data_IF_861145977681
#
_entry.id   IF_861145977681
#
_cell.length_a   1.000
_cell.length_b   1.000
_cell.length_c   1.000
_cell.angle_alpha   90.00
_cell.angle_beta   90.00
_cell.angle_gamma   90.00
#
_symmetry.space_group_name_H-M   'P 1'
#
loop_
_entity.id
_entity.type
_entity.pdbx_description
1 polymer ?
#
# COMPACT_ATOMS: atom_id res chain seq x y z
N UNK A 1 -8.16 -12.27 19.74
CA UNK A 1 -7.68 -12.33 18.09
C UNK A 1 -6.90 -11.11 18.27
N UNK A 2 -5.66 -11.10 17.46
CA UNK A 2 -5.12 -10.33 17.27
C UNK A 2 -6.14 -9.32 15.58
N UNK A 3 -5.93 -7.99 16.03
CA UNK A 3 -6.16 -7.12 15.04
C UNK A 3 -5.02 -7.30 13.58
N UNK A 4 -5.50 -7.62 12.65
CA UNK A 4 -4.53 -7.70 11.87
C UNK A 4 -3.95 -6.28 11.36
N UNK A 5 -2.31 -6.37 10.55
CA UNK A 5 -1.60 -5.48 9.91
C UNK A 5 -2.45 -5.66 8.75
N UNK A 6 -2.56 -3.90 8.38
CA UNK A 6 -2.79 -3.49 7.24
C UNK A 6 -1.32 -3.28 6.30
N UNK A 7 -1.32 -3.23 4.82
CA UNK A 7 -0.40 -3.32 3.98
C UNK A 7 -1.20 -2.26 3.19
N UNK A 8 -0.62 -0.77 2.53
CA UNK A 8 -0.78 -0.22 1.57
C UNK A 8 0.02 0.22 1.03
N UNK A 9 -0.63 -0.57 -0.54
CA UNK A 9 0.48 -0.10 -1.62
C UNK A 9 -0.17 1.37 -2.24
N UNK A 10 0.68 2.16 -2.73
CA UNK A 10 -0.06 3.43 -3.48
C UNK A 10 -1.39 3.54 -3.90
N UNK A 11 -1.77 2.81 -4.86
CA UNK A 11 -3.56 2.95 -5.16
C UNK A 11 -4.45 3.01 -3.64
N UNK A 12 -4.03 2.16 -3.20
CA UNK A 12 -5.17 2.17 -1.65
C UNK A 12 -4.42 3.30 -1.01
N UNK A 13 -3.29 3.47 -0.41
CA UNK A 13 -3.09 4.87 0.16
C UNK A 13 -3.47 6.39 -0.33
N UNK A 14 -3.88 6.37 -1.55
CA UNK A 14 -4.50 7.57 -1.90
C UNK A 14 -5.67 7.65 -2.39
N UNK A 15 -6.64 6.25 -1.61
CA UNK A 15 -7.95 6.19 -1.37
C UNK A 15 -8.38 7.27 -0.31
N UNK A 16 -7.54 7.49 0.91
CA UNK A 16 -7.49 8.13 2.08
C UNK A 16 -7.89 9.57 2.11
N UNK A 17 -7.20 9.71 0.93
CA UNK A 17 -7.35 11.56 0.71
C UNK A 17 -7.90 12.02 -0.76
N UNK A 18 -7.80 10.92 -2.16
CA UNK A 18 -9.02 11.38 -2.89
C UNK A 18 -9.82 10.31 -2.63
N UNK A 19 -11.05 10.83 -2.85
CA UNK A 19 -12.55 10.07 -3.04
C UNK A 19 -12.63 9.32 -4.09
N UNK A 20 -12.63 8.19 -4.30
CA UNK A 20 -12.97 7.47 -5.05
C UNK A 20 -13.56 5.30 -5.00
N UNK A 21 -13.86 4.94 -5.85
CA UNK A 21 -14.63 3.86 -5.57
C UNK A 21 -13.40 3.01 -4.44
N UNK A 22 -13.51 2.28 -3.56
CA UNK A 22 -12.98 1.85 -2.61
C UNK A 22 -12.71 2.35 -1.68
N UNK A 23 -12.90 3.73 -1.81
CA UNK A 23 -12.33 4.62 -0.54
C UNK A 23 -12.88 4.08 0.85
N UNK A 24 -13.87 3.76 0.75
CA UNK A 24 -14.63 3.24 2.20
C UNK A 24 -14.04 1.79 2.56
N UNK A 25 -13.68 1.19 2.05
CA UNK A 25 -13.02 -0.35 2.20
C UNK A 25 -11.64 0.15 2.48
N UNK A 26 -10.90 1.16 2.40
CA UNK A 26 -9.69 1.24 2.48
C UNK A 26 -10.14 1.77 3.88
N UNK A 27 -10.50 2.74 4.26
CA UNK A 27 -11.07 3.91 5.86
C UNK A 27 -11.08 2.48 6.71
N UNK A 28 -12.17 1.87 6.28
CA UNK A 28 -12.64 0.68 7.47
C UNK A 28 -11.45 -0.52 7.30
N UNK A 29 -10.73 -0.59 6.31
CA UNK A 29 -9.35 -1.77 6.86
C UNK A 29 -8.28 -1.14 7.92
N UNK A 30 -8.47 0.39 7.33
CA UNK A 30 -7.33 1.78 8.39
C UNK A 30 -7.86 1.28 9.73
N UNK A 31 -9.13 1.67 10.06
CA UNK A 31 -9.64 1.64 11.36
C UNK A 31 -9.49 0.65 11.99
N UNK A 32 -9.73 -0.46 11.62
CA UNK A 32 -9.83 -2.18 12.11
C UNK A 32 -8.10 -2.91 12.29
N UNK A 33 -7.30 -2.00 11.85
CA UNK A 33 -5.75 -2.41 11.89
C UNK A 33 -5.23 -2.25 12.88
N UNK A 34 -4.27 -2.82 13.79
CA UNK A 34 -3.46 -2.51 14.73
C UNK A 34 -2.47 -2.05 14.58
N UNK A 35 -1.98 -2.20 13.17
CA UNK A 35 -0.97 -1.40 12.61
C UNK A 35 -0.95 -1.29 10.98
N UNK A 36 -0.52 -0.13 10.62
CA UNK A 36 -0.61 0.34 9.15
C UNK A 36 0.99 0.21 8.53
N UNK A 37 1.16 -0.54 7.50
CA UNK A 37 2.36 -0.21 6.85
C UNK A 37 2.58 -0.32 5.33
N UNK A 38 4.26 0.42 4.87
CA UNK A 38 3.65 0.36 3.84
C UNK A 38 5.51 0.80 3.41
N UNK A 39 5.84 0.43 1.98
CA UNK A 39 7.03 0.93 1.73
C UNK A 39 7.40 2.22 1.71
N UNK A 40 8.87 2.83 1.48
CA UNK A 40 9.70 4.01 1.44
C UNK A 40 9.20 5.06 0.32
N UNK A 41 9.18 3.76 -0.91
CA UNK A 41 9.05 4.82 -1.98
C UNK A 41 7.38 4.82 -2.34
N UNK A 42 6.33 4.45 -1.40
CA UNK A 42 5.23 5.14 -1.35
C UNK A 42 5.47 6.09 -0.98
N UNK A 43 5.79 7.12 -0.39
CA UNK A 43 5.80 8.41 -0.25
C UNK A 43 5.86 9.41 -1.48
N UNK A 44 6.99 8.61 -2.47
CA UNK A 44 7.31 9.21 -3.67
C UNK A 44 6.10 9.06 -4.90
N UNK A 45 5.29 8.27 -4.84
CA UNK A 45 4.55 7.21 -5.41
C UNK A 45 3.15 8.37 -4.99
N UNK A 46 3.08 8.32 -3.51
CA UNK A 46 1.74 8.92 -3.42
C UNK A 46 1.40 10.34 -4.09
N UNK A 47 2.45 11.10 -3.92
CA UNK A 47 2.78 12.45 -4.20
C UNK A 47 2.73 12.68 -5.76
N UNK A 48 3.40 11.74 -6.67
CA UNK A 48 3.09 12.10 -7.93
C UNK A 48 1.59 11.17 -8.43
N UNK A 49 1.31 10.89 -7.33
CA UNK A 49 0.06 10.17 -8.32
C UNK A 49 -1.07 11.71 -7.55
N UNK A 50 -0.92 12.01 -6.58
CA UNK A 50 -1.68 13.39 -5.67
C UNK A 50 -1.49 14.74 -7.28
N UNK A 51 -0.07 14.75 -7.85
CA UNK A 51 -0.40 15.79 -8.79
C UNK A 51 -1.07 15.17 -10.37
N UNK A 52 -1.07 14.18 -10.52
CA UNK A 52 -1.67 13.53 -11.71
C UNK A 52 -2.82 13.27 -11.66
N UNK A 53 -3.55 13.57 -10.33
CA UNK A 53 -5.01 13.91 -9.67
C UNK A 53 -4.81 15.39 -10.33
N UNK A 54 -4.46 16.16 -9.62
CA UNK A 54 -4.71 17.79 -10.54
C UNK A 54 -4.68 17.88 -11.94
N UNK A 55 -3.97 17.24 -12.19
CA UNK A 55 -3.32 17.59 -13.79
C UNK A 55 -4.96 17.24 -14.46
N UNK A 56 -5.37 16.03 -13.74
CA UNK A 56 -6.84 15.35 -14.20
C UNK A 56 -7.91 15.89 -13.55
N UNK A 57 -7.87 17.41 -12.95
CA UNK A 57 -8.79 18.26 -12.41
C UNK A 57 -9.80 17.10 -11.33
N UNK A 58 -9.47 16.50 -10.39
CA UNK A 58 -9.81 15.21 -9.56
C UNK A 58 -9.64 16.15 -8.35
N UNK A 59 -9.11 16.88 -8.74
CA UNK A 59 -8.61 17.86 -7.19
C UNK A 59 -7.44 19.50 -7.35
N UNK A 60 -8.55 20.47 -6.82
CA UNK A 60 -7.18 21.95 -7.27
C UNK A 60 -6.49 21.94 -6.35
N UNK A 61 -5.54 23.26 -6.97
CA UNK A 61 -4.34 23.13 -5.89
C UNK A 61 -4.51 23.92 -4.29
N UNK A 62 -5.78 24.31 -4.06
CA UNK A 62 -5.47 24.06 -3.10
C UNK A 62 -6.20 23.63 -1.65
N UNK A 63 -7.19 22.34 -2.58
CA UNK A 63 -6.91 20.95 -1.78
C UNK A 63 -6.04 20.35 -1.57
N UNK A 64 -5.05 20.29 -2.42
CA UNK A 64 -3.82 19.55 -2.44
C UNK A 64 -2.89 19.87 -1.54
N UNK A 65 -3.19 21.27 -1.19
CA UNK A 65 -2.17 22.18 -0.30
C UNK A 65 -2.22 21.82 0.73
N UNK A 66 -3.61 21.44 1.30
CA UNK A 66 -4.42 21.15 2.51
C UNK A 66 -4.13 19.95 2.76
N UNK A 67 -3.70 18.82 2.07
CA UNK A 67 -3.59 17.83 1.93
C UNK A 67 -2.25 17.06 2.33
N UNK A 68 -0.91 18.17 1.97
CA UNK A 68 0.10 17.55 2.24
C UNK A 68 0.70 17.81 3.64
N UNK A 69 0.36 18.40 4.60
CA UNK A 69 0.44 18.40 5.75
C UNK A 69 0.01 17.47 6.41
N UNK A 70 -1.36 16.93 5.95
CA UNK A 70 -2.07 15.65 6.37
C UNK A 70 -1.43 14.69 6.81
N UNK A 71 -0.80 14.32 5.05
CA UNK A 71 -0.24 12.92 4.86
C UNK A 71 1.43 13.18 5.50
N UNK A 72 2.11 14.35 5.98
CA UNK A 72 3.34 14.34 6.32
C UNK A 72 2.97 13.45 7.87
N UNK A 73 1.66 14.10 8.16
CA UNK A 73 1.70 13.66 9.62
C UNK A 73 1.43 12.39 9.58
N UNK A 74 0.33 11.36 8.80
CA UNK A 74 0.00 10.18 9.21
C UNK A 74 0.96 9.08 8.48
N UNK A 75 1.85 10.08 7.45
CA UNK A 75 3.38 9.02 7.28
C UNK A 75 4.14 8.96 8.85
N UNK A 76 3.87 9.94 9.43
CA UNK A 76 4.91 9.15 10.99
C UNK A 76 4.29 8.19 11.82
N UNK A 77 3.02 8.04 11.02
CA UNK A 77 2.37 7.01 12.54
C UNK A 77 2.47 5.47 11.77
N UNK A 78 2.82 5.60 10.38
CA UNK A 78 2.81 4.56 9.68
C UNK A 78 4.30 3.74 9.56
N UNK A 79 4.46 2.39 9.53
CA UNK A 79 5.45 1.58 9.81
C UNK A 79 5.91 1.22 8.47
N UNK A 80 7.08 1.59 8.29
CA UNK A 80 7.82 2.17 6.81
C UNK A 80 8.65 0.79 6.47
N UNK A 81 8.54 0.23 5.91
CA UNK A 81 9.78 -0.57 4.99
C UNK A 81 10.58 -0.27 4.16
N UNK A 82 11.85 -0.63 4.61
CA UNK A 82 13.31 0.33 3.40
C UNK A 82 13.48 -0.58 2.72
N UNK A 83 14.00 -0.44 1.36
CA UNK A 83 14.59 -0.84 0.07
C UNK A 83 15.78 -1.15 0.61
N UNK A 84 15.96 -2.70 1.03
CA UNK A 84 17.35 -3.40 1.48
C UNK A 84 17.38 -4.46 -0.06
N UNK A 85 18.74 -4.91 0.16
CA UNK A 85 19.32 -5.59 -1.02
C UNK A 85 18.66 -6.83 -1.28
N UNK A 86 18.75 -7.43 0.25
CA UNK A 86 17.61 -8.63 -0.10
C UNK A 86 16.47 -8.74 -0.22
N UNK A 87 15.57 -7.04 0.05
CA UNK A 87 13.96 -7.10 -0.24
C UNK A 87 14.06 -7.10 -1.55
N UNK A 88 14.93 -6.36 -2.75
CA UNK A 88 14.48 -5.78 -3.77
C UNK A 88 15.25 -7.30 -4.75
N UNK A 89 16.47 -8.23 -4.41
CA UNK A 89 16.25 -9.87 -4.83
C UNK A 89 15.38 -9.90 -4.53
N UNK A 90 14.30 -10.57 -3.33
CA UNK A 90 13.46 -11.23 -3.65
C UNK A 90 12.33 -10.63 -4.55
N UNK A 91 11.84 -9.25 -4.68
CA UNK A 91 10.94 -8.76 -5.30
C UNK A 91 11.53 -9.02 -6.76
N UNK A 92 12.61 -9.11 -7.25
CA UNK A 92 12.71 -9.27 -8.76
C UNK A 92 12.36 -10.93 -9.10
N UNK A 93 12.77 -12.07 -8.06
CA UNK A 93 11.98 -13.04 -8.20
C UNK A 93 10.80 -13.20 -7.86
N UNK A 94 9.55 -12.33 -7.53
CA UNK A 94 8.23 -12.47 -7.72
C UNK A 94 7.75 -12.24 -8.66
N UNK A 95 8.66 -10.69 -9.02
CA UNK A 95 8.48 -10.14 -10.39
C UNK A 95 8.48 -11.26 -11.59
N UNK A 96 9.42 -12.08 -11.88
CA UNK A 96 9.27 -13.44 -12.73
C UNK A 96 8.62 -14.45 -12.32
N UNK A 97 8.01 -14.75 -11.27
CA UNK A 97 6.77 -15.95 -11.19
C UNK A 97 5.54 -15.34 -11.50
N UNK A 98 5.43 -14.09 -10.98
CA UNK A 98 3.81 -13.62 -11.25
C UNK A 98 3.91 -12.77 -12.44
N UNK A 99 4.86 -12.31 -13.02
CA UNK A 99 4.48 -11.44 -14.17
C UNK A 99 4.16 -9.89 -13.50
N UNK A 100 4.47 -9.89 -12.50
CA UNK A 100 4.55 -8.15 -11.75
C UNK A 100 5.47 -7.06 -12.69
N UNK A 101 5.12 -5.83 -12.21
CA UNK A 101 6.06 -4.51 -13.10
C UNK A 101 7.06 -4.72 -11.66
N UNK A 102 7.75 -3.79 -11.82
CA UNK A 102 9.42 -3.62 -10.85
C UNK A 102 8.44 -3.22 -9.51
N UNK A 103 7.74 -2.11 -9.56
CA UNK A 103 6.88 -0.98 -8.11
C UNK A 103 6.30 -2.15 -7.72
N UNK A 104 5.11 -3.31 -8.49
CA UNK A 104 4.33 -3.36 -7.55
C UNK A 104 5.22 -4.69 -6.90
N UNK A 105 6.00 -5.54 -7.66
CA UNK A 105 6.77 -6.64 -7.00
C UNK A 105 7.60 -5.94 -5.72
N UNK A 106 8.45 -4.98 -5.95
CA UNK A 106 9.05 -4.50 -4.44
C UNK A 106 7.52 -4.59 -3.40
N UNK A 107 6.13 -3.74 -3.43
CA UNK A 107 5.00 -4.20 -2.48
C UNK A 107 5.00 -5.41 -2.01
N UNK A 108 5.13 -6.08 -2.80
CA UNK A 108 4.59 -7.61 -3.03
C UNK A 108 5.45 -8.35 -1.84
N UNK A 109 6.94 -8.08 -2.06
CA UNK A 109 8.15 -8.59 -1.07
C UNK A 109 8.16 -7.53 -0.41
N UNK A 110 7.82 -6.75 -0.17
CA UNK A 110 7.54 -6.02 1.37
C UNK A 110 6.55 -6.10 2.22
N UNK A 111 5.16 -6.53 1.49
CA UNK A 111 4.26 -7.14 2.60
C UNK A 111 4.10 -8.80 2.75
N UNK A 112 5.44 -9.50 2.24
CA UNK A 112 5.00 -10.89 2.52
C UNK A 112 6.68 -10.87 3.53
N UNK A 113 7.35 -9.46 3.41
CA UNK A 113 8.39 -10.08 4.77
C UNK A 113 7.64 -9.16 6.22
N UNK A 114 7.11 -8.64 5.90
CA UNK A 114 6.12 -8.29 7.37
C UNK A 114 5.33 -9.51 7.17
N UNK A 115 4.42 -9.86 6.72
CA UNK A 115 3.62 -11.33 7.03
C UNK A 115 4.44 -12.30 7.79
N UNK A 116 5.59 -13.00 7.37
CA UNK A 116 6.32 -14.22 7.48
C UNK A 116 7.19 -13.66 9.24
N UNK A 117 7.21 -12.47 9.04
CA UNK A 117 7.71 -11.62 10.70
C UNK A 117 6.35 -11.82 11.54
N UNK A 118 5.51 -11.56 11.45
CA UNK A 118 3.93 -11.10 12.26
C UNK A 118 3.57 -12.43 12.71
N UNK A 119 3.61 -13.51 11.78
CA UNK A 119 3.15 -14.90 11.91
C UNK A 119 2.63 -15.54 13.21
N UNK A 120 1.49 -15.88 14.01
CA UNK A 120 0.53 -15.88 13.17
C UNK A 120 -0.49 -14.81 12.79
N UNK A 121 -0.27 -13.68 12.61
CA UNK A 121 -1.18 -12.57 13.08
C UNK A 121 -1.73 -12.20 11.68
N UNK A 122 -2.36 -12.05 11.55
CA UNK A 122 -2.97 -12.16 9.91
C UNK A 122 -2.45 -10.66 8.98
N UNK A 123 -1.68 -10.13 7.89
CA UNK A 123 -1.54 -9.21 7.02
C UNK A 123 -2.81 -8.53 5.59
N UNK A 124 -3.41 -8.44 5.96
CA UNK A 124 -3.93 -7.53 5.09
C UNK A 124 -3.69 -6.66 4.09
N UNK A 125 -3.39 -7.41 2.81
CA UNK A 125 -2.64 -6.16 1.07
C UNK A 125 -4.30 -5.54 0.77
N UNK A 126 -3.59 -4.44 1.11
CA UNK A 126 -4.60 -3.75 0.45
C UNK A 126 -4.05 -2.83 -0.81
N UNK A 127 -4.56 -3.74 -1.86
CA UNK A 127 -4.56 -3.09 -3.58
C UNK A 127 -5.66 -3.24 -4.29
N UNK A 128 -5.66 -2.32 -5.42
CA UNK A 128 -6.71 -2.75 -6.26
C UNK A 128 -6.46 -3.34 -7.52
N UNK A 129 -5.55 -3.77 -7.86
CA UNK A 129 -4.82 -4.40 -8.74
C UNK A 129 -5.00 -5.96 -8.72
N UNK A 130 -5.43 -6.08 -9.56
CA UNK A 130 -6.41 -7.83 -10.02
C UNK A 130 -5.17 -8.69 -9.70
N UNK A 131 -3.98 -8.52 -10.73
CA UNK A 131 -3.20 -9.30 -10.92
C UNK A 131 -2.03 -9.05 -9.89
N UNK A 132 -1.89 -8.12 -9.14
CA UNK A 132 -0.92 -7.71 -7.75
C UNK A 132 -2.05 -9.04 -6.50
N UNK A 133 -2.99 -8.77 -6.66
CA UNK A 133 -4.15 -9.57 -5.83
C UNK A 133 -3.75 -10.70 -5.57
N UNK A 134 -3.89 -11.40 -6.93
CA UNK A 134 -3.82 -13.15 -6.98
C UNK A 134 -2.32 -13.11 -6.17
N UNK A 135 -1.11 -12.72 -6.80
CA UNK A 135 -0.50 -12.91 -6.32
C UNK A 135 -0.11 -12.88 -4.82
N UNK A 136 -0.40 -11.52 -4.12
CA UNK A 136 -0.31 -11.92 -2.88
C UNK A 136 -1.41 -13.01 -1.93
N UNK A 137 -2.71 -13.13 -2.86
CA UNK A 137 -2.81 -14.30 -1.88
C UNK A 137 -2.47 -15.90 -2.41
N UNK A 138 -1.59 -15.80 -3.31
CA UNK A 138 -0.93 -17.18 -3.63
C UNK A 138 0.13 -17.23 -2.44
N UNK A 139 0.76 -15.66 -2.05
CA UNK A 139 1.86 -16.00 -1.24
C UNK A 139 0.92 -16.06 0.34
N UNK A 140 -0.14 -16.36 0.64
CA UNK A 140 -1.01 -16.38 1.69
C UNK A 140 -1.55 -15.37 2.40
N UNK A 141 -1.56 -14.30 1.94
CA UNK A 141 -2.19 -12.79 2.02
C UNK A 141 -3.51 -12.56 2.10
N UNK A 142 -4.06 -12.45 3.12
CA UNK A 142 -6.00 -11.76 2.86
C UNK A 142 -5.69 -10.34 2.06
N UNK A 143 -6.89 -10.59 1.04
CA UNK A 143 -6.66 -9.28 0.47
C UNK A 143 -7.67 -8.26 1.09
N UNK A 144 -8.19 -7.35 0.52
CA UNK A 144 -8.79 -6.16 1.16
C UNK A 144 -10.13 -6.32 -0.16
N UNK A 145 -11.68 -6.63 0.48
CA UNK A 145 -12.69 -6.66 -0.67
C UNK A 145 -12.45 -5.47 -1.14
N UNK A 146 -13.03 -5.86 -2.51
CA UNK A 146 -13.16 -5.04 -3.73
C UNK A 146 -14.83 -4.71 -4.09
#
# INVERSE_FOLDING_TARGET
MNAPLLYLDTSAWLKLYVEEAGSDAVQAAVEQAEQVCTHLIAYAELRAALAKAQRMNRLDAAQKALLLPIIDQDWETLNVILPTEMLIKRAANLADQFGLRGYDSVYLAAAEAISLQVMPQPLIFACFDSKLNDAAKALGMTIIPT
#
